data_IF_557572916623
#
_entry.id   IF_557572916623
#
_cell.length_a   1.000
_cell.length_b   1.000
_cell.length_c   1.000
_cell.angle_alpha   90.00
_cell.angle_beta   90.00
_cell.angle_gamma   90.00
#
_symmetry.space_group_name_H-M   'P 1'
#
loop_
_entity.id
_entity.type
_entity.pdbx_description
1 polymer ?
#
# COMPACT_ATOMS: atom_id res chain seq x y z
N UNK A 1 1.12 -1.12 19.92
CA UNK A 1 2.70 -1.28 20.19
C UNK A 1 3.60 -2.51 19.80
N UNK A 2 4.52 -2.46 18.56
CA UNK A 2 5.14 -3.57 18.28
C UNK A 2 5.33 -4.51 18.98
N UNK A 3 5.39 -4.84 20.41
CA UNK A 3 5.96 -5.50 21.44
C UNK A 3 4.47 -6.86 21.13
N UNK A 4 3.45 -6.85 20.51
CA UNK A 4 2.64 -7.72 20.75
C UNK A 4 2.07 -8.42 19.26
N UNK A 5 3.43 -8.66 18.59
CA UNK A 5 3.50 -9.12 17.21
C UNK A 5 4.92 -10.25 17.09
N UNK A 6 5.03 -10.40 18.17
CA UNK A 6 5.78 -12.28 18.54
C UNK A 6 5.15 -12.85 17.96
N UNK A 7 5.13 -14.00 17.60
CA UNK A 7 4.24 -14.99 16.91
C UNK A 7 3.27 -15.80 18.48
N UNK A 8 4.36 -15.98 19.76
CA UNK A 8 3.28 -16.79 20.59
C UNK A 8 2.46 -15.54 21.56
N UNK A 9 2.44 -14.15 20.90
CA UNK A 9 1.40 -13.17 21.70
C UNK A 9 0.63 -12.57 20.38
N UNK A 10 -0.01 -12.98 19.44
CA UNK A 10 -0.30 -12.68 18.10
C UNK A 10 -1.87 -13.06 18.51
N UNK A 11 -2.66 -11.55 18.86
CA UNK A 11 -4.09 -11.53 18.76
C UNK A 11 -5.14 -11.64 17.46
N UNK A 12 -5.82 -13.02 17.31
CA UNK A 12 -6.13 -13.09 15.95
C UNK A 12 -7.56 -11.57 15.79
N UNK A 13 -7.57 -11.13 17.05
CA UNK A 13 -8.84 -9.79 16.38
C UNK A 13 -8.18 -9.02 16.24
N UNK A 14 -6.53 -8.59 16.34
CA UNK A 14 -6.02 -7.16 15.93
C UNK A 14 -5.74 -7.74 14.61
N UNK A 15 -5.24 -8.77 14.10
CA UNK A 15 -4.71 -9.23 13.05
C UNK A 15 -5.77 -9.21 12.30
N UNK A 16 -7.37 -9.70 12.52
CA UNK A 16 -8.65 -9.35 11.76
C UNK A 16 -8.99 -7.66 11.41
N UNK A 17 -8.62 -6.86 12.43
CA UNK A 17 -8.77 -5.44 12.45
C UNK A 17 -7.70 -5.13 11.38
N UNK A 18 -6.47 -5.27 11.60
CA UNK A 18 -5.50 -4.82 10.76
C UNK A 18 -5.75 -4.88 9.41
N UNK A 19 -6.04 -5.96 8.86
CA UNK A 19 -6.59 -6.88 7.34
C UNK A 19 -7.60 -6.17 7.17
N UNK A 20 -8.47 -6.42 7.93
CA UNK A 20 -10.24 -5.09 7.34
C UNK A 20 -9.71 -3.37 7.58
N UNK A 21 -9.23 -3.44 7.87
CA UNK A 21 -8.55 -1.78 8.08
C UNK A 21 -7.50 -1.07 6.67
N UNK A 22 -6.55 -2.03 7.14
CA UNK A 22 -5.52 -1.65 5.98
C UNK A 22 -5.23 -2.14 4.56
N UNK A 23 -6.26 -3.04 4.38
CA UNK A 23 -6.45 -4.18 2.96
C UNK A 23 -7.90 -4.24 2.79
N UNK A 24 -8.99 -4.41 3.01
CA UNK A 24 -10.29 -5.02 2.97
C UNK A 24 -11.19 -3.55 2.71
N UNK A 25 -10.80 -2.66 3.57
CA UNK A 25 -11.24 -0.68 3.03
C UNK A 25 -11.59 -0.42 1.90
N UNK A 26 -9.72 -0.57 1.03
CA UNK A 26 -9.55 -0.25 -0.18
C UNK A 26 -10.82 -0.82 -1.06
N UNK A 27 -10.98 -2.28 -0.74
CA UNK A 27 -11.95 -2.92 -1.99
C UNK A 27 -13.13 -2.03 -1.94
N UNK A 28 -13.67 -2.36 -0.45
CA UNK A 28 -15.08 -1.10 0.03
C UNK A 28 -14.88 -0.15 -0.67
N UNK A 29 -14.16 0.73 -0.98
CA UNK A 29 -13.76 1.86 -1.19
C UNK A 29 -14.23 2.46 -2.52
N UNK A 30 -13.20 1.26 -3.33
CA UNK A 30 -13.27 0.83 -4.77
C UNK A 30 -14.72 0.64 -5.30
N UNK A 31 -15.52 0.03 -5.07
CA UNK A 31 -16.82 -0.47 -4.99
C UNK A 31 -17.42 0.44 -5.36
N UNK A 32 -17.47 1.39 -3.88
CA UNK A 32 -18.85 2.75 -4.08
C UNK A 32 -17.96 3.54 -5.10
N UNK A 33 -16.74 3.68 -5.48
CA UNK A 33 -16.43 4.63 -5.98
C UNK A 33 -16.80 4.64 -7.38
N UNK A 34 -16.75 3.04 -7.98
CA UNK A 34 -17.18 2.59 -9.62
C UNK A 34 -18.32 2.55 -9.15
N UNK A 35 -19.37 2.67 -8.04
CA UNK A 35 -21.32 2.93 -8.48
C UNK A 35 -21.12 4.36 -9.25
N UNK A 36 -20.48 5.36 -8.63
CA UNK A 36 -20.92 6.78 -9.34
C UNK A 36 -19.67 7.36 -10.50
N UNK A 37 -18.73 6.68 -10.43
CA UNK A 37 -17.01 7.44 -11.46
C UNK A 37 -16.54 6.06 -11.61
N UNK A 38 -15.21 6.31 -12.39
CA UNK A 38 -14.13 5.71 -13.16
C UNK A 38 -13.36 6.15 -13.10
N UNK A 39 -12.56 5.92 -12.30
CA UNK A 39 -11.02 6.59 -11.34
C UNK A 39 -10.59 6.69 -12.23
N UNK A 40 -9.33 7.39 -12.55
CA UNK A 40 -8.08 6.99 -13.69
C UNK A 40 -7.01 6.41 -12.96
N UNK A 41 -6.81 6.83 -11.92
CA UNK A 41 -5.85 6.15 -10.98
C UNK A 41 -5.90 6.09 -9.48
N UNK A 42 -5.46 4.66 -9.09
CA UNK A 42 -5.55 4.40 -7.65
C UNK A 42 -4.38 4.19 -7.41
N UNK A 43 -3.85 4.97 -6.29
CA UNK A 43 -2.53 4.47 -5.59
C UNK A 43 -3.12 4.44 -4.03
N UNK A 44 -2.20 3.00 -3.98
CA UNK A 44 -2.45 2.01 -2.45
C UNK A 44 -1.55 2.34 -1.65
N UNK A 45 -1.03 3.11 -0.41
CA UNK A 45 -0.27 3.52 0.39
C UNK A 45 -0.12 2.27 0.98
N UNK A 46 1.67 1.39 0.55
CA UNK A 46 1.46 -0.02 1.14
C UNK A 46 3.02 0.37 1.96
N UNK A 47 3.82 -0.16 2.10
CA UNK A 47 5.27 -0.59 3.05
C UNK A 47 6.15 -1.59 2.24
N UNK A 48 7.61 -1.09 2.58
CA UNK A 48 8.52 -2.59 1.79
C UNK A 48 8.17 -3.41 3.12
N UNK A 49 7.73 -3.58 4.41
CA UNK A 49 6.81 -4.54 4.71
C UNK A 49 5.98 -5.36 4.49
N UNK A 50 5.30 -5.06 3.07
CA UNK A 50 4.56 -5.57 1.97
C UNK A 50 4.85 -6.73 1.58
N UNK A 51 6.70 -6.59 1.05
CA UNK A 51 7.55 -7.25 0.36
C UNK A 51 7.48 -9.02 0.68
N UNK A 52 7.37 -9.64 0.72
CA UNK A 52 7.30 -11.17 0.87
C UNK A 52 8.70 -11.34 0.78
N UNK A 53 8.97 -11.52 -0.58
CA UNK A 53 10.33 -11.69 -0.85
C UNK A 53 11.49 -10.65 -0.24
N UNK A 54 11.49 -9.97 0.35
CA UNK A 54 12.38 -8.76 0.74
C UNK A 54 12.04 -9.06 2.24
N UNK A 55 11.42 -9.61 2.78
CA UNK A 55 11.48 -9.82 4.34
C UNK A 55 12.87 -10.55 4.85
N UNK A 56 13.29 -9.71 5.43
CA UNK A 56 15.03 -10.98 6.05
C UNK A 56 14.74 -10.94 7.82
N UNK A 57 14.05 -10.11 7.67
CA UNK A 57 14.10 -9.83 9.71
C UNK A 57 12.99 -10.72 10.50
N UNK A 58 11.97 -10.85 9.63
CA UNK A 58 10.64 -11.41 10.46
C UNK A 58 10.00 -10.24 11.45
N UNK A 59 9.91 -10.95 12.64
CA UNK A 59 8.73 -9.99 13.01
C UNK A 59 7.08 -9.18 12.75
N UNK A 60 6.65 -8.50 13.17
CA UNK A 60 5.21 -7.67 12.81
C UNK A 60 4.64 -8.08 11.70
N UNK A 61 3.82 -9.66 12.35
CA UNK A 61 3.30 -10.55 11.64
C UNK A 61 1.89 -9.95 11.16
N UNK A 62 0.80 -9.11 12.07
CA UNK A 62 0.24 -8.58 11.63
C UNK A 62 -0.10 -7.20 10.73
N UNK A 63 1.41 -6.39 10.69
CA UNK A 63 1.61 -5.59 9.85
C UNK A 63 1.85 -5.82 8.81
N UNK A 64 2.94 -6.58 8.59
CA UNK A 64 3.40 -7.27 7.41
C UNK A 64 2.26 -8.40 6.53
N UNK A 65 1.54 -8.61 6.96
CA UNK A 65 0.56 -9.73 6.54
C UNK A 65 -0.55 -8.57 6.02
N UNK A 66 -0.66 -7.52 6.41
CA UNK A 66 -1.89 -6.40 5.96
C UNK A 66 -1.89 -6.02 5.30
N UNK A 67 -0.25 -5.34 4.79
CA UNK A 67 0.35 -4.73 3.88
C UNK A 67 0.18 -5.66 2.39
N UNK A 68 1.12 -7.17 3.01
CA UNK A 68 0.81 -8.06 1.61
C UNK A 68 -0.64 -8.29 1.19
N UNK A 69 -1.31 -8.69 1.84
CA UNK A 69 -2.41 -8.76 1.71
C UNK A 69 -3.25 -7.65 1.06
N UNK A 70 -2.72 -5.98 1.30
CA UNK A 70 -3.22 -4.98 0.22
C UNK A 70 -2.31 -5.27 -1.03
N UNK A 71 -0.94 -5.69 -1.25
CA UNK A 71 -0.27 -5.33 -2.08
C UNK A 71 -1.17 -6.66 -2.96
N UNK A 72 -1.48 -7.76 -2.78
CA UNK A 72 -2.14 -8.71 -3.57
C UNK A 72 -3.20 -8.01 -4.37
N UNK A 73 -4.45 -7.72 -3.40
CA UNK A 73 -5.57 -6.58 -3.87
C UNK A 73 -4.93 -5.71 -4.80
N UNK A 74 -4.35 -5.02 -4.61
CA UNK A 74 -3.47 -3.83 -5.75
C UNK A 74 -3.00 -4.55 -7.53
N UNK A 75 -2.63 -6.02 -7.20
CA UNK A 75 -1.92 -6.65 -8.23
C UNK A 75 -3.54 -7.13 -8.90
N UNK A 76 -4.39 -8.00 -8.45
CA UNK A 76 -5.29 -7.87 -8.73
C UNK A 76 -6.33 -6.90 -9.58
N UNK A 77 -6.56 -5.76 -8.22
CA UNK A 77 -6.86 -5.08 -9.37
C UNK A 77 -6.40 -3.87 -10.16
N UNK A 78 -5.35 -3.79 -10.62
CA UNK A 78 -4.80 -3.09 -11.46
C UNK A 78 -5.03 -3.90 -13.27
N UNK A 79 -4.90 -5.74 -12.72
CA UNK A 79 -5.48 -6.05 -13.95
C UNK A 79 -6.57 -6.21 -14.33
N UNK A 80 -7.88 -6.20 -13.42
CA UNK A 80 -9.01 -5.78 -13.55
C UNK A 80 -9.96 -5.21 -14.19
N UNK A 81 -9.43 -3.92 -13.43
CA UNK A 81 -10.08 -2.58 -13.34
C UNK A 81 -9.17 -1.47 -14.96
N UNK A 82 -7.88 -1.93 -14.84
CA UNK A 82 -7.26 -1.59 -16.53
C UNK A 82 -7.67 -2.18 -17.39
N UNK A 83 -8.34 -3.50 -17.27
CA UNK A 83 -8.80 -4.53 -18.76
C UNK A 83 -10.18 -3.70 -18.76
N UNK A 84 -11.17 -3.33 -17.98
CA UNK A 84 -12.56 -3.02 -17.74
C UNK A 84 -12.50 -1.55 -18.01
N UNK A 85 -11.89 -0.51 -17.73
CA UNK A 85 -12.14 0.79 -17.75
C UNK A 85 -10.59 1.78 -17.75
N UNK A 86 -9.80 0.78 -18.26
CA UNK A 86 -8.69 1.71 -18.36
C UNK A 86 -7.99 2.29 -17.17
N UNK A 87 -8.43 2.01 -15.87
CA UNK A 87 -7.30 2.65 -14.54
C UNK A 87 -6.49 2.02 -14.28
N UNK A 88 -5.47 2.92 -13.91
CA UNK A 88 -3.88 2.72 -13.71
C UNK A 88 -4.08 2.57 -12.01
N UNK A 89 -3.43 1.49 -11.43
CA UNK A 89 -3.61 1.00 -9.80
C UNK A 89 -2.16 0.13 -9.76
N UNK A 90 -1.82 0.82 -8.73
CA UNK A 90 -0.55 0.42 -8.46
C UNK A 90 0.15 1.04 -6.60
N UNK A 91 0.63 0.05 -5.56
CA UNK A 91 1.03 0.60 -4.44
C UNK A 91 2.92 1.40 -4.79
N UNK A 92 2.37 1.88 -3.69
CA UNK A 92 3.73 2.69 -3.19
C UNK A 92 3.86 2.52 -1.60
N UNK A 93 5.74 2.51 -1.62
CA UNK A 93 5.89 2.46 -0.33
C UNK A 93 6.78 3.69 -0.06
N UNK A 94 6.04 4.70 0.46
CA UNK A 94 6.36 6.18 1.12
C UNK A 94 7.23 6.38 1.90
N UNK A 95 8.58 5.13 2.38
CA UNK A 95 9.04 4.97 3.53
C UNK A 95 8.74 5.57 4.89
N UNK A 96 9.48 6.11 5.49
CA UNK A 96 9.86 7.03 6.99
C UNK A 96 9.02 8.11 6.95
N UNK A 97 8.13 8.12 6.79
CA UNK A 97 6.97 9.98 6.83
C UNK A 97 7.06 9.99 7.84
N UNK A 98 7.21 11.31 8.22
CA UNK A 98 7.12 11.92 9.80
C UNK A 98 5.46 12.09 9.65
N UNK A 99 4.90 11.51 10.62
CA UNK A 99 2.97 11.42 11.00
C UNK A 99 2.83 11.64 12.30
N UNK A 100 1.50 12.07 12.57
CA UNK A 100 1.90 11.93 14.91
C UNK A 100 1.39 10.41 14.73
N UNK A 101 1.82 9.03 13.84
CA UNK A 101 2.25 7.65 14.24
C UNK A 101 3.81 7.69 14.31
N UNK A 102 4.39 8.59 13.63
CA UNK A 102 6.08 8.11 13.62
C UNK A 102 6.43 9.77 13.24
N UNK A 103 6.65 10.42 14.82
CA UNK A 103 7.48 11.64 14.96
C UNK A 103 8.79 11.79 14.65
N UNK A 104 9.26 10.77 14.16
CA UNK A 104 10.53 10.17 14.02
C UNK A 104 11.26 10.10 12.33
N UNK A 105 9.81 10.16 11.78
CA UNK A 105 10.13 9.79 10.13
C UNK A 105 11.21 11.00 9.59
N UNK A 106 11.59 10.19 8.51
CA UNK A 106 12.77 11.17 7.85
C UNK A 106 12.29 12.08 6.87
N UNK A 107 11.27 11.72 6.18
CA UNK A 107 10.59 12.44 5.35
C UNK A 107 9.57 13.59 5.40
N UNK A 108 9.63 14.90 5.62
CA UNK A 108 7.97 15.44 5.81
C UNK A 108 6.61 15.14 4.67
N UNK A 109 5.18 15.11 5.72
CA UNK A 109 4.61 14.81 5.11
C UNK A 109 3.93 15.29 3.43
N UNK A 110 4.58 16.49 3.86
CA UNK A 110 4.34 17.68 2.43
C UNK A 110 5.42 17.57 1.11
N UNK A 111 6.74 17.29 1.76
CA UNK A 111 7.64 16.55 0.50
C UNK A 111 7.13 15.17 -0.02
N UNK A 112 6.35 14.37 1.02
CA UNK A 112 5.64 13.01 0.90
C UNK A 112 4.52 13.23 -0.57
N UNK A 113 4.25 13.95 -0.30
CA UNK A 113 2.87 14.50 -0.77
C UNK A 113 3.23 14.59 -2.23
N UNK A 114 3.73 15.90 -2.51
CA UNK A 114 4.52 16.28 -3.47
C UNK A 114 5.33 15.08 -4.67
N UNK A 115 6.39 14.46 -3.49
CA UNK A 115 7.06 13.22 -4.74
C UNK A 115 6.13 12.49 -5.31
N UNK A 116 4.75 12.21 -4.61
CA UNK A 116 3.76 11.49 -5.32
C UNK A 116 2.74 12.33 -6.26
N UNK A 117 2.97 13.28 -5.94
CA UNK A 117 2.18 14.45 -7.65
C UNK A 117 3.30 13.64 -8.29
N UNK A 118 4.53 14.32 -8.05
CA UNK A 118 5.39 14.18 -9.32
C UNK A 118 5.35 13.20 -10.18
N UNK A 119 5.58 11.89 -9.19
CA UNK A 119 5.07 10.12 -9.97
C UNK A 119 4.05 9.92 -10.65
N UNK A 120 2.84 10.75 -10.21
CA UNK A 120 1.67 10.59 -11.29
C UNK A 120 1.73 11.78 -12.37
N UNK A 121 1.85 12.66 -12.38
CA UNK A 121 2.19 13.83 -13.14
C UNK A 121 2.93 13.15 -14.34
N UNK A 122 3.88 12.43 -14.44
CA UNK A 122 4.67 11.54 -15.21
C UNK A 122 4.16 10.66 -15.92
N UNK A 123 4.86 9.31 -16.90
CA UNK A 123 4.23 8.47 -17.28
C UNK A 123 3.14 7.44 -16.26
N UNK A 124 2.69 7.79 -16.09
CA UNK A 124 1.60 6.65 -14.78
C UNK A 124 0.81 5.77 -15.39
N UNK A 125 1.22 5.33 -16.80
CA UNK A 125 0.97 4.10 -17.65
C UNK A 125 2.01 3.59 -17.18
N UNK A 126 2.92 3.33 -17.06
CA UNK A 126 3.83 2.70 -16.35
C UNK A 126 3.99 1.84 -15.30
N UNK A 127 3.40 2.80 -14.09
CA UNK A 127 3.05 2.08 -13.05
C UNK A 127 2.01 1.52 -12.94
N UNK A 128 1.03 0.64 -13.72
CA UNK A 128 0.11 0.12 -13.76
C UNK A 128 0.43 -1.80 -13.41
N UNK A 129 0.52 -1.59 -11.69
CA UNK A 129 0.42 -3.31 -12.02
C UNK A 129 2.19 -3.28 -10.76
N UNK A 130 2.78 -1.89 -10.47
CA UNK A 130 3.98 -2.19 -10.11
C UNK A 130 3.56 -1.85 -8.33
N UNK A 131 4.27 -2.08 -7.75
CA UNK A 131 4.74 -1.91 -6.76
C UNK A 131 6.38 -1.14 -6.59
N UNK A 132 6.25 -0.06 -6.05
CA UNK A 132 7.49 1.36 -6.07
C UNK A 132 7.37 2.03 -4.96
N UNK A 133 8.88 2.50 -4.64
CA UNK A 133 9.52 3.69 -3.88
C UNK A 133 9.13 4.96 -4.00
N UNK A 134 9.06 6.16 -3.17
CA UNK A 134 9.23 7.81 -3.70
C UNK A 134 10.18 7.71 -4.74
N UNK A 135 11.01 7.19 -5.43
CA UNK A 135 12.26 7.76 -5.98
C UNK A 135 11.55 6.63 -7.43
N UNK A 136 10.53 6.24 -7.74
CA UNK A 136 10.20 5.11 -8.64
C UNK A 136 10.85 3.97 -9.05
N UNK A 137 11.62 3.41 -7.53
CA UNK A 137 12.17 2.08 -8.00
C UNK A 137 11.47 0.99 -7.34
N UNK A 138 11.93 0.45 -8.45
CA UNK A 138 10.17 -1.17 -8.26
C UNK A 138 10.43 -2.05 -7.15
N UNK A 139 9.86 -2.08 -6.06
CA UNK A 139 10.01 -3.22 -4.87
C UNK A 139 8.99 -4.65 -5.80
N UNK A 140 9.80 -5.57 -5.40
CA UNK A 140 9.72 -6.34 -5.03
C UNK A 140 8.41 -6.73 -4.37
N UNK A 141 7.18 -8.03 -4.61
CA UNK A 141 6.20 -8.43 -3.94
C UNK A 141 6.24 -8.99 -2.99
#
# INVERSE_FOLDING_TARGET
>A
SFKEQEIENLSIKNFQEAILVNSLSIVKITQIVLKNSTPKIILNVSSDAGSISQNQSGDAYIYRASKSTLNSITKNMSIDLNKKYGTIVFAIDPGSVETGMNPKGHIKSDKCANLILDLISNDVKKLNGKFINLLNQEITW
#
